data_IF_912831694535
#
_entry.id   IF_912831694535
#
_cell.length_a   1.000
_cell.length_b   1.000
_cell.length_c   1.000
_cell.angle_alpha   90.00
_cell.angle_beta   90.00
_cell.angle_gamma   90.00
#
_symmetry.space_group_name_H-M   'P 1'
#
loop_
_entity.id
_entity.type
_entity.pdbx_description
1 polymer ?
#
# COMPACT_ATOMS: atom_id res chain seq x y z
N UNK A 1 19.13 16.51 50.93
CA UNK A 1 18.41 16.11 50.44
C UNK A 1 18.21 15.77 48.71
N UNK A 2 18.31 14.26 48.34
CA UNK A 2 18.70 13.62 47.12
C UNK A 2 17.52 13.93 46.21
N UNK A 3 17.63 14.51 44.85
CA UNK A 3 16.88 14.66 43.96
C UNK A 3 16.43 13.17 43.46
N UNK A 4 15.27 13.22 43.24
CA UNK A 4 15.15 11.30 42.54
C UNK A 4 15.52 11.46 41.28
N UNK A 5 16.34 10.75 40.68
CA UNK A 5 16.89 10.84 39.32
C UNK A 5 15.58 9.87 38.51
N UNK A 6 15.44 10.72 37.90
CA UNK A 6 13.97 9.81 36.78
C UNK A 6 14.81 8.91 35.98
N UNK A 7 14.14 7.61 36.21
CA UNK A 7 14.51 6.45 35.60
C UNK A 7 14.17 7.19 34.43
N UNK A 8 15.56 6.84 33.31
CA UNK A 8 15.36 7.27 31.63
C UNK A 8 14.16 6.40 30.84
N UNK A 9 13.59 7.30 30.07
CA UNK A 9 12.57 6.78 29.34
C UNK A 9 13.35 5.54 28.01
N UNK A 10 13.51 4.46 28.79
CA UNK A 10 13.52 3.19 27.66
C UNK A 10 12.18 3.23 27.44
N UNK A 11 12.01 4.05 26.36
CA UNK A 11 10.56 3.55 25.57
C UNK A 11 10.70 2.07 24.88
N UNK A 12 10.37 1.51 25.72
CA UNK A 12 10.09 0.24 26.03
C UNK A 12 9.12 -0.74 24.14
N UNK A 13 9.97 -0.29 22.99
CA UNK A 13 9.13 -0.81 21.97
C UNK A 13 8.14 -2.05 22.28
N UNK A 14 6.95 -1.29 22.03
CA UNK A 14 5.52 -2.19 22.74
C UNK A 14 5.68 -3.29 22.14
N UNK A 15 5.99 -4.50 22.33
CA UNK A 15 5.90 -5.41 21.80
C UNK A 15 4.74 -5.71 20.54
N UNK A 16 4.78 -6.23 19.28
CA UNK A 16 3.77 -6.02 18.33
C UNK A 16 3.07 -7.29 18.17
N UNK A 17 2.14 -7.36 18.83
CA UNK A 17 1.00 -8.93 19.06
C UNK A 17 0.23 -8.60 18.19
N UNK A 18 0.27 -9.86 16.62
CA UNK A 18 -0.32 -10.31 15.81
C UNK A 18 -1.30 -11.75 16.36
N UNK A 19 -2.64 -11.02 16.69
CA UNK A 19 -3.29 -12.49 17.08
C UNK A 19 -3.29 -13.52 18.55
N UNK A 20 -1.98 -12.74 19.12
CA UNK A 20 -1.70 -13.41 20.51
C UNK A 20 0.12 -13.39 20.01
N UNK A 21 0.43 -13.66 18.85
CA UNK A 21 1.99 -13.69 18.73
C UNK A 21 2.79 -12.79 18.78
N UNK A 22 3.58 -12.33 19.63
CA UNK A 22 4.38 -11.04 19.78
C UNK A 22 5.19 -11.52 18.22
N UNK A 23 5.42 -10.43 17.53
CA UNK A 23 6.72 -10.11 16.27
C UNK A 23 8.19 -10.11 17.06
N UNK A 24 9.15 -11.12 16.29
CA UNK A 24 10.59 -10.23 16.56
C UNK A 24 11.09 -9.38 15.71
N UNK A 25 11.96 -8.98 16.35
CA UNK A 25 12.67 -7.99 15.56
C UNK A 25 12.95 -7.46 13.95
N UNK A 26 13.22 -8.78 13.56
CA UNK A 26 13.10 -9.07 12.09
C UNK A 26 11.96 -8.94 11.26
N UNK A 27 10.56 -9.73 11.99
CA UNK A 27 9.72 -9.60 11.24
C UNK A 27 9.23 -8.22 11.42
N UNK A 28 9.22 -7.33 12.38
CA UNK A 28 8.76 -6.72 12.67
C UNK A 28 9.34 -5.64 11.52
N UNK A 29 10.30 -5.60 11.19
CA UNK A 29 11.65 -4.68 10.45
C UNK A 29 11.27 -5.05 8.92
N UNK A 30 10.51 -6.29 8.78
CA UNK A 30 10.16 -6.50 7.64
C UNK A 30 9.20 -6.04 7.14
N UNK A 31 7.85 -5.87 7.81
CA UNK A 31 6.56 -5.42 7.74
C UNK A 31 6.68 -3.98 8.17
N UNK A 32 7.77 -2.97 8.46
CA UNK A 32 7.81 -1.74 8.19
C UNK A 32 7.95 -1.58 6.70
N UNK A 33 9.63 -2.18 6.23
CA UNK A 33 9.90 -2.44 4.36
C UNK A 33 8.52 -2.51 3.79
N UNK A 34 7.68 -3.43 4.05
CA UNK A 34 6.45 -3.82 2.82
C UNK A 34 5.81 -2.25 3.09
N UNK A 35 5.75 -2.12 4.00
CA UNK A 35 4.62 -0.92 4.34
C UNK A 35 5.28 0.40 3.34
N UNK A 36 6.50 0.95 4.03
CA UNK A 36 7.09 1.93 2.97
C UNK A 36 7.46 1.84 1.62
N UNK A 37 7.52 0.53 0.97
CA UNK A 37 7.01 0.41 -0.25
C UNK A 37 6.58 0.09 -0.89
N UNK A 38 4.79 0.14 0.17
CA UNK A 38 3.22 0.49 -0.70
C UNK A 38 3.34 1.40 -0.34
N UNK A 39 3.41 2.50 0.51
CA UNK A 39 3.57 4.22 0.57
C UNK A 39 4.16 4.42 -0.86
N UNK A 40 5.58 4.31 -0.78
CA UNK A 40 6.22 5.15 -2.10
C UNK A 40 5.26 4.42 -3.27
N UNK A 41 4.79 3.21 -3.40
CA UNK A 41 4.04 2.86 -4.68
C UNK A 41 3.18 3.84 -4.93
N UNK A 42 1.90 4.25 -3.88
CA UNK A 42 1.31 4.49 -3.82
C UNK A 42 0.69 6.02 -3.92
N UNK A 43 2.26 6.49 -3.96
CA UNK A 43 2.81 7.98 -4.07
C UNK A 43 2.78 8.30 -5.60
N UNK A 44 3.50 7.05 -6.02
CA UNK A 44 4.00 7.55 -7.21
C UNK A 44 2.65 7.15 -8.60
N UNK A 45 2.05 6.33 -7.97
CA UNK A 45 0.76 5.90 -8.58
C UNK A 45 -0.45 7.07 -8.51
N UNK A 46 -0.31 8.12 -7.20
CA UNK A 46 -0.93 9.14 -7.48
C UNK A 46 -0.97 10.16 -8.01
N UNK A 47 0.52 10.23 -8.16
CA UNK A 47 0.99 11.68 -8.90
C UNK A 47 1.03 10.84 -10.65
N UNK A 48 1.20 9.90 -11.03
CA UNK A 48 1.33 9.82 -12.40
C UNK A 48 -0.56 9.58 -12.63
N UNK A 49 -1.44 9.54 -11.91
CA UNK A 49 -2.77 9.76 -11.90
C UNK A 49 -3.15 11.31 -12.14
N UNK A 50 -2.61 12.06 -11.06
CA UNK A 50 -2.93 13.17 -11.12
C UNK A 50 -2.26 13.63 -12.61
N UNK A 51 -0.89 14.01 -13.06
CA UNK A 51 -0.77 14.12 -14.14
C UNK A 51 -0.84 13.62 -15.62
N UNK A 52 -1.45 12.26 -15.24
CA UNK A 52 -2.54 11.77 -16.52
C UNK A 52 -3.58 12.73 -16.78
N UNK A 53 -4.54 12.39 -15.80
CA UNK A 53 -5.78 13.36 -16.06
C UNK A 53 -5.76 14.81 -16.33
N UNK A 54 -4.19 15.57 -15.53
CA UNK A 54 -4.12 16.83 -16.47
C UNK A 54 -4.06 17.11 -17.97
N UNK A 55 -2.90 15.44 -18.68
CA UNK A 55 -2.99 16.05 -19.37
C UNK A 55 -4.14 15.36 -20.85
N UNK A 56 -5.26 14.50 -19.64
CA UNK A 56 -5.62 14.02 -20.50
C UNK A 56 -6.90 15.39 -20.76
N UNK A 57 -7.05 15.49 -19.71
CA UNK A 57 -8.00 17.28 -19.72
C UNK A 57 -7.80 18.57 -20.86
N UNK A 58 -6.13 18.51 -21.06
CA UNK A 58 -5.88 19.48 -21.56
C UNK A 58 -6.21 19.47 -23.02
N UNK A 59 -5.50 17.73 -23.57
CA UNK A 59 -5.88 17.17 -24.86
C UNK A 59 -7.17 17.03 -25.41
N UNK A 60 -8.32 17.20 -24.60
CA UNK A 60 -9.94 17.21 -24.32
C UNK A 60 -9.82 18.04 -24.56
N UNK A 61 -9.64 19.26 -23.72
CA UNK A 61 -10.44 20.75 -24.07
C UNK A 61 -9.70 21.45 -25.36
N UNK A 62 -8.99 21.05 -25.95
CA UNK A 62 -8.37 21.83 -26.89
C UNK A 62 -9.31 21.29 -28.34
N UNK A 63 -9.27 19.92 -28.04
CA UNK A 63 -10.17 18.81 -29.18
C UNK A 63 -11.70 19.40 -29.13
N UNK A 64 -11.96 19.97 -27.90
CA UNK A 64 -13.46 20.60 -27.66
C UNK A 64 -13.66 21.81 -28.19
N UNK A 65 -12.16 22.28 -28.58
CA UNK A 65 -11.83 23.90 -29.20
C UNK A 65 -11.96 23.62 -30.54
N UNK A 66 -11.21 22.84 -31.14
CA UNK A 66 -10.79 22.60 -32.67
C UNK A 66 -11.81 21.98 -33.82
N UNK A 67 -12.10 20.59 -32.78
CA UNK A 67 -13.02 19.74 -33.83
C UNK A 67 -14.20 19.83 -33.30
N UNK A 68 -14.78 19.17 -31.99
CA UNK A 68 -16.26 19.06 -31.45
C UNK A 68 -16.09 18.84 -30.12
N UNK A 69 -17.29 19.55 -29.41
CA UNK A 69 -17.70 19.05 -28.08
C UNK A 69 -17.50 17.34 -27.81
N UNK A 70 -18.65 16.49 -28.51
CA UNK A 70 -18.46 15.15 -28.64
C UNK A 70 -17.40 14.66 -28.80
N UNK A 71 -16.39 14.96 -29.11
CA UNK A 71 -15.17 14.52 -29.63
C UNK A 71 -13.89 15.18 -28.61
N UNK A 72 -14.06 16.00 -27.75
CA UNK A 72 -13.58 16.28 -26.46
C UNK A 72 -13.77 15.54 -25.30
N UNK A 73 -15.35 15.55 -25.27
CA UNK A 73 -15.86 14.47 -24.32
C UNK A 73 -15.37 13.00 -24.38
N UNK A 74 -15.55 12.53 -25.43
CA UNK A 74 -15.09 11.22 -25.53
C UNK A 74 -13.83 11.07 -25.46
N UNK A 75 -12.95 11.60 -25.80
CA UNK A 75 -11.35 11.57 -25.56
C UNK A 75 -11.32 12.05 -24.06
N UNK A 76 -12.06 12.49 -23.68
CA UNK A 76 -11.94 12.71 -21.62
C UNK A 76 -12.17 11.49 -21.11
N UNK A 77 -13.43 10.98 -21.28
CA UNK A 77 -14.01 9.73 -20.58
C UNK A 77 -13.07 8.27 -21.26
N UNK A 78 -12.74 7.96 -22.17
CA UNK A 78 -12.16 6.93 -22.42
C UNK A 78 -10.84 6.69 -21.94
N UNK A 79 -10.18 7.49 -22.11
CA UNK A 79 -8.74 7.62 -21.46
C UNK A 79 -8.63 8.10 -19.93
N UNK A 80 -9.39 9.04 -19.72
CA UNK A 80 -9.63 8.51 -17.80
C UNK A 80 -10.39 7.18 -17.58
N UNK A 81 -11.35 6.92 -18.09
CA UNK A 81 -11.45 5.48 -17.57
C UNK A 81 -10.49 4.48 -17.01
N UNK A 82 -9.32 4.51 -18.61
CA UNK A 82 -8.52 3.83 -19.08
C UNK A 82 -7.68 3.92 -17.62
N UNK A 83 -7.11 5.45 -17.22
CA UNK A 83 -6.13 5.36 -16.92
C UNK A 83 -6.64 4.76 -15.20
N UNK A 84 -7.77 4.81 -14.98
CA UNK A 84 -8.27 4.87 -13.48
C UNK A 84 -7.93 3.08 -13.45
N UNK A 85 -8.50 2.46 -14.00
CA UNK A 85 -8.71 0.90 -14.53
C UNK A 85 -7.24 0.75 -14.44
N UNK A 86 -5.62 1.23 -15.01
CA UNK A 86 -4.99 0.53 -15.01
C UNK A 86 -3.87 0.82 -13.50
N UNK A 87 -4.18 2.13 -13.04
CA UNK A 87 -4.18 2.62 -11.63
C UNK A 87 -4.44 1.98 -10.70
N UNK A 88 -5.74 1.22 -10.82
CA UNK A 88 -6.20 0.65 -9.64
C UNK A 88 -5.48 -0.90 -10.09
N UNK A 89 -5.27 -1.69 -10.91
CA UNK A 89 -4.96 -2.88 -11.61
C UNK A 89 -3.37 -2.86 -11.48
N UNK A 90 -2.80 -1.78 -11.46
CA UNK A 90 -1.00 -1.86 -10.98
C UNK A 90 -0.78 -1.53 -9.59
N UNK A 91 -1.94 -0.92 -8.91
CA UNK A 91 -1.87 -0.68 -7.72
C UNK A 91 -1.91 -2.29 -7.03
N UNK A 92 -2.89 -2.89 -7.06
CA UNK A 92 -3.51 -4.42 -6.84
C UNK A 92 -2.27 -5.57 -6.85
N UNK A 93 -1.79 -5.63 -8.50
CA UNK A 93 -0.22 -6.09 -9.06
C UNK A 93 0.60 -5.86 -8.24
N UNK A 94 1.37 -4.40 -7.27
CA UNK A 94 2.42 -4.31 -6.81
C UNK A 94 1.71 -4.71 -5.11
N UNK A 95 0.94 -4.64 -4.84
CA UNK A 95 0.40 -5.11 -3.38
C UNK A 95 0.81 -6.46 -3.19
N UNK A 96 0.74 -7.18 -4.05
CA UNK A 96 1.11 -8.69 -3.88
C UNK A 96 2.55 -8.89 -4.14
N UNK A 97 2.64 -8.11 -5.25
CA UNK A 97 4.58 -8.31 -5.50
C UNK A 97 5.44 -8.21 -4.21
N UNK A 98 5.05 -6.86 -3.72
CA UNK A 98 5.96 -6.42 -2.57
C UNK A 98 5.74 -7.59 -1.24
N UNK A 99 4.90 -8.38 -1.36
CA UNK A 99 4.62 -9.71 -0.44
C UNK A 99 5.45 -10.31 -0.67
N UNK A 100 5.90 -10.85 -1.84
CA UNK A 100 6.79 -12.01 -2.52
C UNK A 100 8.16 -11.83 -2.38
N UNK A 101 8.40 -9.73 -3.02
CA UNK A 101 9.61 -9.69 -2.99
C UNK A 101 10.40 -9.42 -1.58
N UNK A 102 9.38 -9.24 -0.58
CA UNK A 102 9.65 -9.26 0.42
C UNK A 102 10.06 -10.59 1.54
N UNK A 103 9.44 -11.87 1.15
CA UNK A 103 9.11 -13.13 1.76
C UNK A 103 8.77 -12.87 2.43
N UNK A 104 7.35 -11.98 2.60
CA UNK A 104 6.87 -11.66 4.07
C UNK A 104 5.96 -12.88 4.47
N UNK A 105 6.43 -13.56 5.04
CA UNK A 105 5.36 -14.88 6.13
C UNK A 105 4.62 -14.40 6.70
N UNK A 106 3.69 -15.38 6.88
CA UNK A 106 2.74 -15.49 8.63
C UNK A 106 3.51 -15.61 9.71
N UNK A 107 3.23 -15.43 10.72
CA UNK A 107 4.07 -14.97 11.85
C UNK A 107 3.17 -16.90 12.41
N UNK A 108 2.25 -16.79 12.27
CA UNK A 108 1.59 -18.19 13.17
C UNK A 108 1.85 -19.40 12.26
N UNK A 109 1.81 -19.76 11.00
CA UNK A 109 2.22 -21.08 10.23
C UNK A 109 2.92 -21.07 9.48
N UNK A 110 4.20 -19.73 9.28
CA UNK A 110 5.38 -19.40 8.78
C UNK A 110 5.28 -19.74 6.77
N UNK A 111 3.98 -19.37 6.07
CA UNK A 111 3.88 -20.10 5.32
C UNK A 111 3.73 -18.44 4.27
N UNK A 112 3.86 -18.42 3.04
CA UNK A 112 4.57 -16.64 2.48
C UNK A 112 3.05 -16.31 2.63
N UNK A 113 2.73 -15.21 2.76
CA UNK A 113 1.63 -14.13 2.21
C UNK A 113 1.71 -14.14 1.06
N UNK A 114 2.73 -13.92 0.34
CA UNK A 114 2.89 -13.45 -1.26
C UNK A 114 2.83 -14.87 -1.74
N UNK A 115 1.21 -15.69 -1.69
CA UNK A 115 0.92 -16.29 -2.76
C UNK A 115 1.11 -16.04 -4.51
N UNK A 116 -0.06 -16.53 -4.56
CA UNK A 116 -0.38 -15.95 -6.12
C UNK A 116 -0.65 -14.38 -6.27
N UNK A 117 -0.57 -13.82 -7.41
CA UNK A 117 -1.18 -12.50 -7.50
C UNK A 117 -2.01 -12.02 -7.65
N UNK A 118 -3.10 -11.83 -7.22
CA UNK A 118 -4.72 -11.18 -7.46
C UNK A 118 -4.70 -10.00 -7.71
N UNK A 119 -4.90 -9.60 -8.76
CA UNK A 119 -5.09 -8.13 -9.84
C UNK A 119 -6.30 -7.49 -9.57
N UNK A 120 -7.37 -8.00 -9.19
CA UNK A 120 -9.08 -7.73 -8.99
C UNK A 120 -8.90 -7.54 -7.38
N UNK A 121 -8.39 -8.15 -6.30
CA UNK A 121 -8.04 -8.31 -5.22
C UNK A 121 -6.97 -7.58 -4.33
N UNK A 122 -6.84 -6.67 -3.37
CA UNK A 122 -6.26 -6.07 -2.36
C UNK A 122 -5.60 -7.20 -1.43
N UNK A 123 -4.29 -7.68 -1.62
CA UNK A 123 -4.00 -8.41 0.16
C UNK A 123 -4.78 -7.92 1.20
N UNK A 124 -5.38 -8.87 2.06
CA UNK A 124 -6.19 -8.54 3.12
C UNK A 124 -4.68 -8.56 4.60
N UNK A 125 -5.19 -8.10 5.27
CA UNK A 125 -4.42 -8.06 6.95
C UNK A 125 -4.44 -9.52 7.56
N UNK A 126 -5.18 -10.43 7.06
CA UNK A 126 -5.19 -11.77 7.89
C UNK A 126 -4.44 -12.96 6.39
N UNK A 127 -3.85 -13.83 7.30
CA UNK A 127 -3.13 -14.99 6.59
C UNK A 127 -4.52 -15.60 5.13
N UNK A 128 -3.96 -15.99 4.28
CA UNK A 128 -5.18 -16.68 3.92
C UNK A 128 -4.77 -18.19 3.56
N UNK A 129 -4.17 -18.47 4.37
CA UNK A 129 -3.72 -20.04 4.75
C UNK A 129 -4.62 -20.93 6.32
N UNK A 130 -4.96 -19.89 7.29
CA UNK A 130 -5.33 -19.56 8.45
C UNK A 130 -6.18 -18.60 9.11
N UNK A 131 -6.18 -17.64 8.36
CA UNK A 131 -7.07 -16.89 8.46
C UNK A 131 -6.84 -15.80 9.65
N UNK A 132 -5.81 -16.44 10.78
CA UNK A 132 -4.77 -15.02 11.78
C UNK A 132 -4.41 -14.14 11.23
N UNK A 133 -4.73 -13.14 11.78
CA UNK A 133 -3.97 -11.64 11.31
C UNK A 133 -2.60 -11.20 11.17
N UNK A 134 -2.13 -11.57 10.03
CA UNK A 134 -0.43 -11.89 9.87
C UNK A 134 0.11 -10.41 9.22
N UNK A 135 -0.99 -9.19 9.16
CA UNK A 135 0.42 -8.02 8.49
C UNK A 135 -0.38 -7.01 9.89
N UNK A 136 0.50 -6.48 10.74
CA UNK A 136 0.50 -5.39 11.51
C UNK A 136 -0.50 -4.16 10.53
N UNK A 137 -0.99 -3.33 11.57
CA UNK A 137 -1.44 -2.27 11.25
C UNK A 137 -0.63 -1.21 11.10
N UNK A 138 -0.88 0.03 10.63
CA UNK A 138 0.04 1.28 10.86
C UNK A 138 0.22 1.75 12.67
N UNK A 139 -0.92 1.60 13.61
CA UNK A 139 -1.07 2.36 14.71
C UNK A 139 0.34 1.05 15.82
N UNK A 140 -0.01 -0.21 15.31
CA UNK A 140 0.58 -0.96 15.62
C UNK A 140 2.00 -1.52 14.85
N UNK A 141 2.52 -0.70 14.12
CA UNK A 141 3.86 -0.50 13.68
C UNK A 141 4.52 0.75 14.19
N UNK A 142 3.61 1.87 14.77
CA UNK A 142 4.51 2.90 15.58
C UNK A 142 4.42 4.38 14.55
N UNK A 143 4.23 3.77 13.00
CA UNK A 143 3.92 4.50 11.67
C UNK A 143 3.35 5.74 12.00
N UNK A 144 2.87 6.16 12.67
CA UNK A 144 1.58 7.32 12.86
C UNK A 144 2.21 8.73 12.66
#
# INVERSE_FOLDING_TARGET
MQKPSRPGAHRSRQPIILDGKELDAAAVAAQRAARRARARMAKMLLIALGVGLVLIFSGSFWMSRTVSADAGIALFLLPAALLFAVVYFMNNYWQWRILQVLDLRCPHCEQPLGGEIHWTQRPGYRCPHCGKDAIATARQLGDG
#
